data_IF_104853805372
#
_entry.id   IF_104853805372
#
_cell.length_a   1.000
_cell.length_b   1.000
_cell.length_c   1.000
_cell.angle_alpha   90.00
_cell.angle_beta   90.00
_cell.angle_gamma   90.00
#
_symmetry.space_group_name_H-M   'P 1'
#
loop_
_entity.id
_entity.type
_entity.pdbx_description
1 polymer ?
#
# COMPACT_ATOMS: atom_id res chain seq x y z
N UNK A 1 10.10 -0.65 -24.85
CA UNK A 1 10.75 -0.32 -23.68
C UNK A 1 9.57 -0.97 -22.38
N UNK A 2 9.70 -2.14 -22.53
CA UNK A 2 7.99 -2.87 -21.77
C UNK A 2 8.15 -2.21 -20.46
N UNK A 3 7.25 -1.22 -20.04
CA UNK A 3 6.83 -0.47 -18.83
C UNK A 3 6.17 -2.01 -18.08
N UNK A 4 5.93 -2.82 -18.64
CA UNK A 4 5.64 -4.19 -17.88
C UNK A 4 6.81 -5.28 -17.51
N UNK A 5 8.02 -5.09 -17.75
CA UNK A 5 8.84 -5.79 -16.75
C UNK A 5 8.90 -5.46 -15.57
N UNK A 6 9.33 -6.43 -14.44
CA UNK A 6 9.44 -6.40 -12.91
C UNK A 6 8.17 -6.50 -12.14
N UNK A 7 8.19 -7.13 -10.99
CA UNK A 7 7.22 -7.40 -9.86
C UNK A 7 6.28 -6.08 -9.24
N UNK A 8 4.98 -6.32 -9.27
CA UNK A 8 4.27 -4.97 -8.73
C UNK A 8 5.18 -4.28 -7.38
N UNK A 9 5.81 -4.45 -6.52
CA UNK A 9 6.52 -4.30 -6.02
C UNK A 9 7.50 -3.08 -6.51
N UNK A 10 8.60 -3.67 -7.25
CA UNK A 10 9.56 -3.06 -8.05
C UNK A 10 9.04 -1.55 -9.03
N UNK A 11 7.52 -2.03 -9.26
CA UNK A 11 7.25 -0.70 -10.25
C UNK A 11 6.56 0.31 -8.97
N UNK A 12 6.23 -0.57 -8.28
CA UNK A 12 5.60 0.42 -7.16
C UNK A 12 6.92 1.35 -6.49
N UNK A 13 7.89 0.93 -5.79
CA UNK A 13 9.11 1.98 -5.81
C UNK A 13 9.71 2.46 -6.56
N UNK A 14 9.53 2.19 -8.25
CA UNK A 14 10.81 2.86 -9.32
C UNK A 14 9.60 4.31 -9.53
N UNK A 15 8.38 4.25 -9.52
CA UNK A 15 7.36 5.20 -9.51
C UNK A 15 7.25 5.94 -8.08
N UNK A 16 7.32 5.60 -7.16
CA UNK A 16 7.33 6.17 -6.11
C UNK A 16 8.74 7.23 -6.35
N UNK A 17 9.99 6.73 -6.67
CA UNK A 17 10.95 7.45 -6.80
C UNK A 17 11.17 8.22 -7.77
N UNK A 18 10.71 8.43 -9.09
CA UNK A 18 10.54 9.29 -10.18
C UNK A 18 9.32 10.42 -10.56
N UNK A 19 8.32 9.69 -9.94
CA UNK A 19 6.92 10.30 -10.15
C UNK A 19 6.64 11.65 -9.61
N UNK A 20 5.90 13.24 -9.49
CA UNK A 20 5.67 14.05 -9.48
C UNK A 20 5.88 13.92 -7.90
N UNK A 21 6.84 15.01 -7.02
CA UNK A 21 7.02 14.96 -5.61
C UNK A 21 5.58 15.18 -5.35
N UNK A 22 4.66 16.09 -5.42
CA UNK A 22 3.25 16.20 -4.98
C UNK A 22 2.58 15.46 -4.72
N UNK A 23 2.50 14.76 -6.35
CA UNK A 23 1.88 13.19 -6.16
C UNK A 23 2.12 12.14 -5.56
N UNK A 24 3.32 11.96 -5.07
CA UNK A 24 3.63 11.01 -3.96
C UNK A 24 3.63 11.27 -2.81
N UNK A 25 3.86 12.61 -2.53
CA UNK A 25 3.25 13.14 -1.17
C UNK A 25 1.76 12.77 -0.83
N UNK A 26 0.89 12.80 -1.85
CA UNK A 26 -0.74 13.41 -1.59
C UNK A 26 -0.74 11.47 -1.21
N UNK A 27 -0.37 10.73 -2.24
CA UNK A 27 -0.62 9.49 -1.79
C UNK A 27 -0.07 8.27 -0.70
N UNK A 28 0.99 9.22 -0.53
CA UNK A 28 1.54 8.86 0.97
C UNK A 28 0.96 9.23 2.22
N UNK A 29 0.55 10.33 1.84
CA UNK A 29 -0.54 10.94 3.04
C UNK A 29 -1.70 10.24 2.88
N UNK A 30 -2.26 9.86 1.87
CA UNK A 30 -3.71 8.93 1.77
C UNK A 30 -3.57 7.40 2.61
N UNK A 31 -2.62 7.28 2.14
CA UNK A 31 -2.06 5.78 2.79
C UNK A 31 -1.84 5.62 4.24
N UNK A 32 -1.64 6.87 4.74
CA UNK A 32 -1.05 7.04 6.20
C UNK A 32 -2.54 7.01 6.90
N UNK A 33 -3.17 7.85 6.36
CA UNK A 33 -4.81 8.16 7.16
C UNK A 33 -5.46 7.14 6.81
N UNK A 34 -5.56 5.90 5.78
CA UNK A 34 -6.21 5.04 6.08
C UNK A 34 -5.69 3.81 6.84
N UNK A 35 -3.81 3.67 7.21
CA UNK A 35 -3.51 2.71 8.59
C UNK A 35 -3.92 3.53 9.55
N UNK A 36 -4.20 4.80 10.10
CA UNK A 36 -4.45 5.12 11.24
C UNK A 36 -6.05 5.09 11.58
N UNK A 37 -6.59 5.36 10.88
CA UNK A 37 -8.29 5.16 10.34
C UNK A 37 -8.74 3.88 10.87
N UNK A 38 -8.02 2.63 10.29
CA UNK A 38 -8.30 0.93 10.67
C UNK A 38 -7.55 0.77 11.96
N UNK A 39 -6.75 1.18 12.72
CA UNK A 39 -5.64 1.08 13.76
C UNK A 39 -7.00 1.69 14.55
N UNK A 40 -7.06 2.99 14.48
CA UNK A 40 -8.27 3.41 15.75
C UNK A 40 -9.56 2.40 15.56
N UNK A 41 -10.09 2.33 14.60
CA UNK A 41 -11.13 0.73 14.34
C UNK A 41 -10.75 -0.18 14.77
N UNK A 42 -10.00 -0.82 14.71
CA UNK A 42 -9.23 -1.89 15.57
C UNK A 42 -9.40 -2.13 17.17
N UNK A 43 -8.76 -0.54 17.22
CA UNK A 43 -9.02 -0.32 18.83
C UNK A 43 -9.94 -0.34 19.74
N UNK A 44 -10.78 0.96 18.86
CA UNK A 44 -12.35 0.48 19.17
C UNK A 44 -13.13 -0.68 19.21
N UNK A 45 -12.53 -1.77 18.39
CA UNK A 45 -13.31 -2.68 18.09
C UNK A 45 -12.86 -3.98 19.01
N UNK A 46 -11.85 -3.55 20.19
CA UNK A 46 -11.30 -4.54 21.01
C UNK A 46 -10.03 -5.66 20.05
N UNK A 47 -9.73 -5.03 18.98
CA UNK A 47 -8.43 -5.63 18.16
C UNK A 47 -7.19 -5.26 18.51
N UNK A 48 -6.46 -5.90 19.55
CA UNK A 48 -5.22 -5.42 19.77
C UNK A 48 -3.99 -5.29 18.82
N UNK A 49 -3.04 -4.87 18.80
CA UNK A 49 -1.69 -4.58 17.39
C UNK A 49 -1.54 -6.45 17.79
N UNK A 50 -1.52 -7.07 18.69
CA UNK A 50 -0.51 -8.59 19.11
C UNK A 50 -1.74 -9.36 17.60
N UNK A 51 -3.22 -9.21 18.12
CA UNK A 51 -3.99 -9.82 17.12
C UNK A 51 -3.64 -9.51 15.60
N UNK A 52 -3.68 -8.32 15.04
CA UNK A 52 -3.07 -7.48 14.17
C UNK A 52 -1.37 -8.80 14.12
N UNK A 53 -0.49 -8.66 14.48
CA UNK A 53 0.73 -9.53 14.26
C UNK A 53 0.84 -11.00 14.15
N UNK A 54 -0.52 -11.51 15.12
CA UNK A 54 -0.71 -12.99 15.11
C UNK A 54 -1.69 -13.04 13.34
N UNK A 55 -2.59 -12.59 13.32
CA UNK A 55 -3.13 -12.68 11.96
C UNK A 55 -2.08 -12.63 10.68
N UNK A 56 -1.06 -11.50 10.76
CA UNK A 56 -0.11 -11.63 9.81
C UNK A 56 0.99 -12.49 9.57
N UNK A 57 1.26 -13.59 10.42
CA UNK A 57 1.85 -14.47 10.68
C UNK A 57 1.07 -15.87 10.69
N UNK A 58 -0.13 -15.75 10.34
CA UNK A 58 -0.93 -17.14 10.41
C UNK A 58 -1.33 -17.41 8.72
N UNK A 59 -1.53 -15.96 8.04
CA UNK A 59 -1.91 -16.07 6.78
C UNK A 59 -0.79 -15.29 6.01
N UNK A 60 0.37 -15.75 5.80
CA UNK A 60 1.46 -14.75 5.08
C UNK A 60 0.89 -14.99 3.76
N UNK A 61 0.50 -15.76 2.89
CA UNK A 61 0.18 -15.96 1.47
C UNK A 61 -1.00 -14.79 1.13
N UNK A 62 -1.46 -14.56 1.96
CA UNK A 62 -2.93 -13.88 1.94
C UNK A 62 -2.34 -12.71 2.22
N UNK A 63 -1.80 -12.09 2.64
CA UNK A 63 -1.06 -10.86 3.04
C UNK A 63 -0.47 -10.33 2.07
N UNK A 64 0.28 -11.45 1.19
CA UNK A 64 1.27 -11.01 0.31
C UNK A 64 0.47 -11.09 -1.32
N UNK A 65 -0.65 -11.43 -1.33
CA UNK A 65 -1.09 -11.32 -2.36
C UNK A 65 -1.93 -9.69 -1.80
N UNK A 66 -2.26 -9.64 -0.99
CA UNK A 66 -2.98 -8.07 -0.44
C UNK A 66 -2.07 -7.78 -0.88
N UNK A 67 -0.70 -7.42 -0.60
CA UNK A 67 0.29 -6.52 -0.95
C UNK A 67 0.52 -6.16 -2.18
N UNK A 68 0.66 -7.74 -2.92
CA UNK A 68 0.84 -7.21 -4.71
C UNK A 68 -0.69 -6.40 -4.83
N UNK A 69 -1.56 -6.72 -4.32
CA UNK A 69 -2.85 -5.71 -4.90
C UNK A 69 -2.50 -4.34 -4.66
N UNK A 70 -2.32 -3.96 -3.49
CA UNK A 70 -1.90 -2.45 -3.05
C UNK A 70 -0.62 -1.80 -3.92
N UNK A 71 -0.03 -2.70 -4.45
CA UNK A 71 1.17 -2.32 -5.39
C UNK A 71 0.65 -1.73 -6.34
N UNK A 72 -0.01 -2.72 -7.03
CA UNK A 72 -0.83 -2.06 -8.37
C UNK A 72 -1.82 -0.66 -8.01
N UNK A 73 -2.71 -1.03 -7.16
CA UNK A 73 -3.88 0.38 -6.62
C UNK A 73 -2.57 1.35 -6.73
N UNK A 74 -1.63 1.42 -6.13
CA UNK A 74 -1.33 2.75 -5.61
C UNK A 74 -0.54 3.50 -6.78
N UNK A 75 -0.03 2.10 -7.77
CA UNK A 75 0.99 2.59 -9.13
C UNK A 75 -0.26 3.50 -10.03
N UNK A 76 -1.38 2.89 -10.00
CA UNK A 76 -2.29 3.52 -10.96
C UNK A 76 -3.27 4.37 -10.01
N UNK A 77 -3.29 5.11 -8.72
CA UNK A 77 -3.08 5.86 -8.18
C UNK A 77 -2.57 7.32 -8.72
N UNK A 78 -1.20 7.03 -8.89
CA UNK A 78 0.18 7.83 -8.90
C UNK A 78 -0.26 8.27 -10.12
N UNK A 79 0.03 7.01 -10.96
CA UNK A 79 -0.12 7.53 -12.84
C UNK A 79 -1.52 8.30 -13.18
N UNK A 80 -2.63 7.80 -12.59
CA UNK A 80 -3.60 8.32 -13.14
C UNK A 80 -3.87 10.15 -12.54
N UNK A 81 -3.37 10.44 -11.54
CA UNK A 81 -3.02 11.50 -11.23
C UNK A 81 -1.82 12.68 -11.95
N UNK A 82 -0.96 11.88 -12.99
CA UNK A 82 -0.20 12.66 -13.60
C UNK A 82 -0.78 13.10 -14.82
N UNK A 83 -2.16 12.88 -15.07
CA UNK A 83 -2.85 12.75 -16.98
C UNK A 83 -3.64 14.14 -16.35
#
# INVERSE_FOLDING_TARGET
>A
MDIFEGTPREKFFDIIFNANRNLVENEIENLLIKIIALSELCEENGISQAQVQNYILQNPDRIEDGLNDAFIHHVGNILSNNE
#
